data_IF_019772092431
#
_entry.id   IF_019772092431
#
_cell.length_a   1.000
_cell.length_b   1.000
_cell.length_c   1.000
_cell.angle_alpha   90.00
_cell.angle_beta   90.00
_cell.angle_gamma   90.00
#
_symmetry.space_group_name_H-M   'P 1'
#
loop_
_entity.id
_entity.type
_entity.pdbx_description
1 polymer ?
#
# COMPACT_ATOMS: atom_id res chain seq x y z
N UNK A 1 25.66 15.69 8.99
CA UNK A 1 26.07 14.23 9.41
C UNK A 1 25.41 13.61 8.06
N UNK A 2 26.38 12.97 7.03
CA UNK A 2 25.87 12.35 5.94
C UNK A 2 25.16 10.87 6.22
N UNK A 3 24.64 10.42 5.17
CA UNK A 3 23.81 9.17 4.97
C UNK A 3 24.79 7.87 5.98
N UNK A 4 25.65 7.72 5.43
CA UNK A 4 26.87 6.83 5.84
C UNK A 4 27.17 7.13 7.09
N UNK A 5 27.62 8.33 7.87
CA UNK A 5 27.45 8.58 8.94
C UNK A 5 26.39 8.39 10.29
N UNK A 6 25.29 8.67 9.63
CA UNK A 6 24.12 8.03 10.55
C UNK A 6 24.08 6.74 10.97
N UNK A 7 24.10 5.99 9.38
CA UNK A 7 23.75 4.70 9.29
C UNK A 7 25.06 3.93 10.40
N UNK A 8 26.20 4.22 10.35
CA UNK A 8 27.34 3.71 11.28
C UNK A 8 26.98 3.54 12.76
N UNK A 9 26.08 5.24 13.05
CA UNK A 9 26.16 5.65 14.05
C UNK A 9 25.20 4.95 15.11
N UNK A 10 23.72 4.76 14.05
CA UNK A 10 22.44 4.61 14.52
C UNK A 10 22.72 2.78 14.58
N UNK A 11 23.49 1.83 13.87
CA UNK A 11 23.26 0.54 13.79
C UNK A 11 24.28 -0.09 14.86
N UNK A 12 24.54 0.88 16.01
CA UNK A 12 25.24 0.74 16.94
C UNK A 12 24.46 -0.12 18.27
N UNK A 13 23.02 0.57 17.74
CA UNK A 13 22.10 0.12 18.71
C UNK A 13 21.42 -1.06 18.45
N UNK A 14 21.59 -1.91 19.51
CA UNK A 14 20.43 -3.73 19.13
C UNK A 14 19.62 -3.62 18.66
N UNK A 15 18.94 -3.74 17.52
CA UNK A 15 17.70 -4.02 16.81
C UNK A 15 17.69 -2.69 16.09
N UNK A 16 18.54 -1.81 15.82
CA UNK A 16 18.33 -1.49 14.53
C UNK A 16 18.96 -1.66 12.94
N UNK A 17 18.61 -2.06 12.33
CA UNK A 17 19.25 -2.50 10.85
C UNK A 17 18.96 -1.29 10.02
N UNK A 18 19.76 -1.59 8.86
CA UNK A 18 19.78 -0.26 7.88
C UNK A 18 18.74 -0.14 7.28
N UNK A 19 17.63 -0.92 6.65
CA UNK A 19 16.45 -0.65 6.80
C UNK A 19 15.65 0.33 7.63
N UNK A 20 15.75 0.29 8.91
CA UNK A 20 15.16 1.00 9.89
C UNK A 20 15.97 2.49 9.82
N UNK A 21 17.03 2.48 9.61
CA UNK A 21 18.03 3.69 9.86
C UNK A 21 17.42 4.55 8.60
N UNK A 22 17.10 3.57 7.31
CA UNK A 22 17.00 4.70 6.18
C UNK A 22 15.18 5.04 6.36
N UNK A 23 13.99 4.29 7.35
CA UNK A 23 13.01 4.64 7.15
C UNK A 23 13.07 5.79 8.45
N UNK A 24 13.63 5.81 9.65
CA UNK A 24 14.26 6.72 10.34
C UNK A 24 14.46 8.22 9.46
N UNK A 25 15.03 8.05 8.47
CA UNK A 25 15.64 9.37 7.68
C UNK A 25 15.03 9.89 6.91
N UNK A 26 13.94 8.92 6.32
CA UNK A 26 12.88 9.52 5.36
C UNK A 26 11.94 9.85 6.32
N UNK A 27 11.34 9.64 7.36
CA UNK A 27 9.86 9.48 8.15
C UNK A 27 10.11 11.11 9.21
N UNK A 28 11.47 10.93 9.70
CA UNK A 28 11.68 11.39 11.08
C UNK A 28 12.55 12.68 10.50
N UNK A 29 13.55 12.48 9.69
CA UNK A 29 14.81 13.14 9.41
C UNK A 29 14.38 14.24 8.49
N UNK A 30 12.95 13.50 7.39
CA UNK A 30 12.79 14.35 6.35
C UNK A 30 13.66 14.33 5.45
N UNK A 31 14.93 13.38 5.16
CA UNK A 31 15.52 13.62 4.08
C UNK A 31 15.25 13.54 2.66
N UNK A 32 15.17 14.56 1.73
CA UNK A 32 14.73 13.87 0.29
C UNK A 32 15.68 13.20 -0.61
N UNK A 33 16.92 12.42 -0.38
CA UNK A 33 18.57 12.11 -0.99
C UNK A 33 18.34 11.02 -0.11
N UNK A 34 17.71 9.92 0.19
CA UNK A 34 18.01 8.47 0.70
C UNK A 34 17.14 7.62 -0.14
N UNK A 35 17.61 6.45 -0.31
CA UNK A 35 17.05 5.56 -1.15
C UNK A 35 17.01 4.21 -0.18
N UNK A 36 15.68 3.78 0.23
CA UNK A 36 16.27 2.48 0.99
C UNK A 36 15.93 1.03 -0.22
N UNK A 37 16.91 0.91 -0.54
CA UNK A 37 17.56 -0.11 -1.22
C UNK A 37 16.73 -1.86 -0.81
N UNK A 38 17.10 -1.67 0.78
CA UNK A 38 16.65 -3.05 1.12
C UNK A 38 14.98 -3.27 1.34
N UNK A 39 14.09 -2.18 1.17
CA UNK A 39 12.84 -2.19 1.32
C UNK A 39 12.32 -3.25 -0.17
N UNK A 40 11.50 -3.99 0.38
CA UNK A 40 10.66 -5.08 -0.75
C UNK A 40 10.05 -3.95 -1.33
N UNK A 41 8.80 -3.31 -0.78
CA UNK A 41 8.16 -2.62 -1.58
C UNK A 41 8.60 -1.91 -2.57
N UNK A 42 9.49 -1.26 -2.17
CA UNK A 42 10.88 -0.13 -3.05
C UNK A 42 10.59 -1.27 -4.08
N UNK A 43 11.65 -1.77 -3.76
CA UNK A 43 11.99 -2.71 -4.85
C UNK A 43 11.11 -3.28 -5.91
N UNK A 44 9.72 -3.90 -5.57
CA UNK A 44 9.01 -4.37 -6.42
C UNK A 44 8.04 -3.47 -7.16
N UNK A 45 7.88 -2.09 -6.60
CA UNK A 45 7.76 -0.92 -7.47
C UNK A 45 8.81 -0.24 -8.45
N UNK A 46 9.56 -0.58 -8.49
CA UNK A 46 10.73 0.03 -9.12
C UNK A 46 11.04 -1.40 -9.96
N UNK A 47 11.04 -2.59 -9.65
CA UNK A 47 10.44 -3.61 -10.83
C UNK A 47 9.07 -3.38 -11.73
N UNK A 48 8.13 -2.88 -11.30
CA UNK A 48 7.13 -2.44 -11.55
C UNK A 48 7.59 -1.45 -12.75
N UNK A 49 7.46 -0.40 -12.12
CA UNK A 49 8.08 1.37 -13.06
C UNK A 49 8.67 1.05 -14.35
N UNK A 50 9.85 0.54 -14.07
CA UNK A 50 10.93 -0.16 -15.63
C UNK A 50 10.85 -1.54 -15.74
N UNK A 51 9.11 -2.41 -15.46
CA UNK A 51 9.41 -3.50 -16.25
C UNK A 51 10.15 -4.68 -16.90
N UNK A 52 10.15 -4.51 -15.39
CA UNK A 52 12.01 -5.62 -14.65
C UNK A 52 11.44 -6.90 -15.00
N UNK A 53 12.00 -7.92 -15.49
CA UNK A 53 11.61 -9.56 -15.67
C UNK A 53 11.84 -10.24 -13.99
N UNK A 54 12.72 -9.24 -13.44
CA UNK A 54 12.82 -10.17 -12.24
C UNK A 54 13.15 -8.96 -10.83
N UNK A 55 12.70 -9.22 -9.53
CA UNK A 55 13.15 -8.11 -8.54
C UNK A 55 14.52 -7.85 -8.62
N UNK A 56 14.78 -6.50 -8.82
CA UNK A 56 16.14 -6.13 -8.69
C UNK A 56 17.10 -6.64 -6.98
N UNK A 57 17.85 -6.39 -7.14
CA UNK A 57 18.48 -6.75 -6.50
C UNK A 57 19.43 -5.30 -5.51
N UNK A 58 19.23 -5.95 -4.14
CA UNK A 58 19.60 -4.44 -3.49
C UNK A 58 20.97 -3.52 -4.58
N UNK A 59 21.57 -4.18 -4.71
CA UNK A 59 23.15 -3.15 -5.06
C UNK A 59 22.37 -2.99 -6.42
N UNK A 60 21.73 -2.83 -7.52
CA UNK A 60 21.23 -2.67 -8.78
C UNK A 60 20.19 -1.50 -8.33
N UNK A 61 19.55 -1.16 -7.28
CA UNK A 61 18.63 -0.30 -6.64
C UNK A 61 19.44 1.36 -7.15
N UNK A 62 20.68 1.39 -6.75
CA UNK A 62 21.63 2.60 -6.53
C UNK A 62 21.59 3.08 -8.42
N UNK A 63 22.13 2.42 -8.96
CA UNK A 63 21.85 2.84 -10.57
C UNK A 63 20.81 2.88 -10.92
N UNK A 64 20.16 1.90 -10.84
CA UNK A 64 18.21 2.62 -11.38
C UNK A 64 17.83 3.59 -11.09
N UNK A 65 17.72 3.82 -9.62
CA UNK A 65 17.35 4.92 -9.12
C UNK A 65 18.10 6.08 -9.26
N UNK A 66 19.59 6.39 -10.07
CA UNK A 66 20.13 7.45 -9.83
C UNK A 66 19.52 8.96 -10.49
N UNK A 67 18.31 8.63 -11.53
CA UNK A 67 17.78 9.57 -11.96
C UNK A 67 17.17 10.49 -10.97
N UNK A 68 16.91 9.42 -9.80
CA UNK A 68 15.95 10.16 -8.75
C UNK A 68 16.38 11.13 -7.77
N UNK A 69 17.59 11.26 -7.99
CA UNK A 69 18.37 12.91 -7.25
C UNK A 69 18.30 14.04 -7.26
N UNK A 70 17.91 14.62 -6.67
CA UNK A 70 18.24 14.68 -5.26
C UNK A 70 17.14 14.69 -4.34
N UNK A 71 15.65 13.83 -5.24
CA UNK A 71 14.87 13.81 -4.34
C UNK A 71 14.56 12.39 -4.47
N UNK A 72 15.24 10.68 -4.17
CA UNK A 72 15.40 9.62 -3.83
C UNK A 72 13.87 9.13 -3.09
N UNK A 73 13.60 9.55 -2.17
CA UNK A 73 12.69 9.80 -0.67
C UNK A 73 11.36 9.66 -1.71
N UNK A 74 11.39 10.69 -2.51
CA UNK A 74 9.97 10.93 -3.00
C UNK A 74 9.94 9.66 -4.07
N UNK A 75 10.65 9.39 -4.86
CA UNK A 75 10.23 8.06 -5.52
C UNK A 75 9.94 7.47 -4.89
N UNK A 76 10.50 7.10 -3.78
CA UNK A 76 10.57 5.66 -3.06
C UNK A 76 9.27 5.44 -2.13
N UNK A 77 8.58 7.09 -1.91
CA UNK A 77 7.46 7.01 -1.91
C UNK A 77 6.43 6.86 -2.44
N UNK A 78 6.77 7.11 -3.50
CA UNK A 78 5.42 6.99 -5.08
C UNK A 78 5.64 5.39 -5.22
N UNK A 79 7.16 4.74 -5.21
CA UNK A 79 6.47 3.06 -5.11
C UNK A 79 5.89 2.06 -4.48
N UNK A 80 6.05 2.73 -2.85
CA UNK A 80 5.09 2.16 -1.87
C UNK A 80 3.00 2.51 -2.59
N UNK A 81 3.23 3.60 -2.90
CA UNK A 81 1.90 4.50 -3.80
C UNK A 81 1.40 3.33 -4.61
N UNK A 82 2.68 2.87 -5.85
CA UNK A 82 2.21 2.12 -6.59
C UNK A 82 1.68 0.55 -6.04
N UNK A 83 2.36 0.16 -5.59
CA UNK A 83 2.20 -1.10 -4.70
C UNK A 83 0.86 -1.19 -4.35
N UNK A 84 0.70 -0.11 -3.67
CA UNK A 84 -1.01 -0.07 -2.88
C UNK A 84 -1.84 0.21 -3.65
N UNK A 85 -1.66 0.75 -4.63
CA UNK A 85 -2.42 0.95 -5.93
C UNK A 85 -3.08 -0.37 -6.73
N UNK A 86 -2.14 -1.21 -6.45
CA UNK A 86 -2.05 -2.35 -7.84
C UNK A 86 -3.04 -3.79 -6.42
N UNK A 87 -2.45 -3.57 -5.31
CA UNK A 87 -2.92 -4.38 -4.10
C UNK A 87 -4.80 -4.26 -3.93
N UNK A 88 -5.04 -3.06 -4.46
CA UNK A 88 -6.50 -2.71 -4.09
C UNK A 88 -7.12 -3.35 -5.54
N UNK A 89 -6.63 -2.75 -6.53
CA UNK A 89 -6.74 -3.45 -8.21
C UNK A 89 -7.04 -5.10 -7.96
N UNK A 90 -6.29 -5.91 -7.44
CA UNK A 90 -6.46 -7.54 -7.40
C UNK A 90 -7.37 -7.64 -6.28
N UNK A 91 -7.39 -6.64 -5.16
CA UNK A 91 -8.58 -6.94 -4.13
C UNK A 91 -10.27 -7.17 -5.16
N UNK A 92 -10.16 -5.39 -5.91
CA UNK A 92 -11.64 -5.20 -6.58
C UNK A 92 -12.00 -7.11 -7.68
N UNK A 93 -10.68 -7.13 -8.09
CA UNK A 93 -11.28 -8.34 -9.31
C UNK A 93 -11.25 -9.22 -8.19
N UNK A 94 -10.63 -9.58 -7.26
CA UNK A 94 -11.00 -11.25 -6.40
C UNK A 94 -12.85 -10.82 -5.86
N UNK A 95 -13.48 -9.65 -5.42
CA UNK A 95 -14.55 -9.07 -5.12
C UNK A 95 -16.00 -9.55 -6.02
N UNK A 96 -14.93 -8.99 -7.45
CA UNK A 96 -15.75 -9.30 -8.49
C UNK A 96 -16.18 -10.54 -9.34
N UNK A 97 -14.75 -11.37 -8.94
CA UNK A 97 -15.10 -12.95 -9.32
C UNK A 97 -15.72 -13.58 -8.44
N UNK A 98 -15.59 -13.06 -7.05
CA UNK A 98 -16.57 -13.98 -5.78
C UNK A 98 -17.98 -13.52 -6.03
N UNK A 99 -18.40 -12.61 -6.03
CA UNK A 99 -19.28 -11.92 -6.44
C UNK A 99 -20.64 -13.32 -8.03
N UNK A 100 -19.59 -13.22 -8.91
CA UNK A 100 -19.90 -13.98 -10.16
C UNK A 100 -19.69 -15.48 -9.71
N UNK A 101 -19.15 -16.22 -8.78
CA UNK A 101 -19.34 -17.28 -8.75
C UNK A 101 -20.45 -17.45 -7.73
N UNK A 102 -21.16 -16.52 -6.80
CA UNK A 102 -22.21 -16.76 -5.85
C UNK A 102 -23.57 -16.81 -7.32
N UNK A 103 -22.78 -16.14 -8.12
CA UNK A 103 -24.45 -15.65 -9.13
C UNK A 103 -23.92 -17.34 -10.08
N UNK A 104 -23.61 -17.42 -10.06
CA UNK A 104 -23.73 -19.29 -11.33
C UNK A 104 -23.38 -20.42 -10.97
N UNK A 105 -22.93 -20.33 -9.45
CA UNK A 105 -23.66 -21.46 -8.60
C UNK A 105 -24.76 -22.02 -8.22
N UNK A 106 -25.76 -20.82 -8.78
CA UNK A 106 -27.15 -21.10 -8.82
C UNK A 106 -27.30 -21.80 -10.05
N UNK A 107 -27.21 -22.84 -10.64
CA UNK A 107 -28.53 -23.90 -11.57
C UNK A 107 -29.07 -24.45 -10.51
N UNK A 108 -30.62 -23.96 -10.54
CA UNK A 108 -31.47 -24.71 -10.11
C UNK A 108 -31.86 -25.58 -8.28
N UNK A 109 -32.31 -24.32 -8.36
CA UNK A 109 -33.39 -24.72 -6.64
C UNK A 109 -34.36 -23.38 -7.16
N UNK A 110 -35.33 -23.66 -8.20
CA UNK A 110 -36.22 -22.86 -8.35
C UNK A 110 -37.32 -24.09 -7.60
N UNK A 111 -37.68 -24.24 -6.40
CA UNK A 111 -39.11 -24.39 -6.28
C UNK A 111 -38.56 -24.99 -4.11
N UNK A 112 -38.38 -23.56 -3.71
CA UNK A 112 -39.22 -23.76 -2.18
C UNK A 112 -39.50 -22.42 -1.95
N UNK A 113 -40.62 -21.35 -2.29
CA UNK A 113 -40.97 -20.57 -1.93
C UNK A 113 -40.40 -20.08 -0.25
N UNK A 114 -39.49 -19.24 -0.12
CA UNK A 114 -39.24 -18.39 0.54
C UNK A 114 -39.79 -17.01 1.01
N UNK A 115 -40.94 -17.13 0.89
CA UNK A 115 -41.98 -15.64 1.33
C UNK A 115 -41.68 -15.18 2.52
N UNK A 116 -42.01 -14.14 2.94
CA UNK A 116 -41.21 -13.35 3.79
C UNK A 116 -39.50 -12.79 4.24
N UNK A 117 -39.39 -11.66 3.43
CA UNK A 117 -40.11 -10.22 4.19
C UNK A 117 -39.48 -9.03 3.23
N UNK A 118 -40.18 -8.82 2.39
CA UNK A 118 -40.51 -7.24 1.60
C UNK A 118 -41.84 -6.60 2.73
N UNK A 119 -40.81 -6.32 4.20
CA UNK A 119 -41.41 -4.89 4.85
C UNK A 119 -40.14 -4.08 5.51
N UNK A 120 -40.73 -2.94 4.57
CA UNK A 120 -40.28 -1.46 5.50
C UNK A 120 -38.65 -1.57 5.66
N UNK A 121 -38.01 -1.23 4.53
CA UNK A 121 -36.94 -0.23 4.61
C UNK A 121 -37.40 1.03 3.63
N UNK A 122 -38.67 1.54 4.65
CA UNK A 122 -39.10 3.00 4.17
C UNK A 122 -39.49 3.76 5.85
N UNK A 123 -38.52 3.09 6.97
CA UNK A 123 -38.70 3.89 8.36
C UNK A 123 -37.07 3.60 8.15
N UNK A 124 -36.54 4.29 7.84
CA UNK A 124 -34.70 4.95 8.32
C UNK A 124 -34.99 6.59 8.01
N UNK A 125 -35.50 7.06 7.48
CA UNK A 125 -35.86 8.50 6.85
C UNK A 125 -35.80 9.29 8.09
N UNK A 126 -35.19 8.69 9.17
CA UNK A 126 -35.42 9.74 10.52
C UNK A 126 -34.67 9.71 11.35
N UNK A 127 -32.87 10.51 10.69
CA UNK A 127 -32.47 10.31 11.85
C UNK A 127 -32.05 11.81 11.95
N UNK A 128 -32.58 13.09 12.85
CA UNK A 128 -32.36 14.22 13.06
C UNK A 128 -30.43 14.56 13.37
N UNK A 129 -30.25 15.31 12.26
CA UNK A 129 -28.85 16.25 12.94
C UNK A 129 -28.52 16.44 14.00
N UNK A 130 -27.46 15.64 14.29
CA UNK A 130 -26.99 16.66 15.76
C UNK A 130 -25.61 16.61 15.22
N UNK A 131 -25.72 18.40 14.74
CA UNK A 131 -25.73 19.72 15.63
C UNK A 131 -24.26 19.08 16.65
N UNK A 132 -23.01 20.21 15.54
CA UNK A 132 -22.11 20.60 16.58
C UNK A 132 -22.71 21.19 17.51
N UNK A 133 -22.15 21.44 18.65
CA UNK A 133 -21.90 22.18 19.71
C UNK A 133 -20.06 21.84 20.48
N UNK A 134 -19.35 22.48 19.53
CA UNK A 134 -19.53 23.76 21.18
C UNK A 134 -19.24 23.05 22.67
N UNK A 135 -17.72 22.51 22.35
CA UNK A 135 -16.92 23.29 23.83
C UNK A 135 -15.34 23.32 23.44
#
# INVERSE_FOLDING_TARGET
MDEAALLAELTKVRGVGEWTVHMFMIFSLHRPDVLPCGDLGVRKGVQELYKLKALPHPEEMAALCERWRPYQSVGAWYMWRLMESKGAAAKKKNKAASTAVVKTCLPEITHLKIKQKKRTIKEAKNYPKLAYLHC
#
